data_IF_182941111898
#
_entry.id   IF_182941111898
#
_cell.length_a   1.000
_cell.length_b   1.000
_cell.length_c   1.000
_cell.angle_alpha   90.00
_cell.angle_beta   90.00
_cell.angle_gamma   90.00
#
_symmetry.space_group_name_H-M   'P 1'
#
loop_
_entity.id
_entity.type
_entity.pdbx_description
1 polymer ?
#
# COMPACT_ATOMS: atom_id res chain seq x y z
N UNK A 1 2.20 -7.01 28.11
CA UNK A 1 2.01 -5.40 28.15
C UNK A 1 2.99 -4.72 27.69
N UNK A 2 3.60 -4.32 26.48
CA UNK A 2 4.61 -3.72 26.16
C UNK A 2 4.60 -2.44 25.90
N UNK A 3 5.10 -1.52 27.09
CA UNK A 3 4.33 0.13 27.26
C UNK A 3 5.09 1.30 26.61
N UNK A 4 5.43 0.23 25.05
CA UNK A 4 6.28 1.41 24.04
C UNK A 4 5.23 1.58 23.44
N UNK A 5 5.31 2.75 22.47
CA UNK A 5 4.86 3.23 21.13
C UNK A 5 4.93 2.35 19.99
N UNK A 6 3.84 1.85 19.41
CA UNK A 6 3.69 1.29 17.94
C UNK A 6 4.24 2.57 17.26
N UNK A 7 5.32 1.67 15.94
CA UNK A 7 5.53 2.27 14.60
C UNK A 7 4.38 3.57 14.66
N UNK A 8 3.23 3.12 14.29
CA UNK A 8 2.33 4.68 13.86
C UNK A 8 2.14 5.32 14.69
N UNK A 9 2.17 5.07 15.69
CA UNK A 9 1.81 6.10 16.41
C UNK A 9 3.18 6.78 16.90
N UNK A 10 4.39 6.61 16.37
CA UNK A 10 5.68 7.24 16.46
C UNK A 10 5.84 7.97 15.51
N UNK A 11 5.55 7.70 14.54
CA UNK A 11 5.68 8.47 12.90
C UNK A 11 4.23 9.84 12.81
N UNK A 12 3.11 9.38 13.72
CA UNK A 12 2.17 10.50 14.00
C UNK A 12 2.91 11.70 14.57
N UNK A 13 3.47 11.39 15.74
CA UNK A 13 4.43 11.69 16.77
C UNK A 13 4.95 12.96 15.60
N UNK A 14 6.25 12.46 15.01
CA UNK A 14 6.75 13.17 13.72
C UNK A 14 6.18 13.66 13.25
N UNK A 15 5.15 13.58 12.82
CA UNK A 15 4.17 14.67 11.91
C UNK A 15 3.52 15.36 12.40
N UNK A 16 3.37 15.51 13.72
CA UNK A 16 2.83 16.30 14.56
C UNK A 16 3.59 17.56 14.81
N UNK A 17 4.60 17.00 14.91
CA UNK A 17 5.66 17.91 15.19
C UNK A 17 6.41 18.65 13.97
N UNK A 18 6.73 17.98 12.87
CA UNK A 18 6.85 18.66 11.45
C UNK A 18 5.65 19.76 11.08
N UNK A 19 4.27 19.73 11.47
CA UNK A 19 3.25 20.61 11.15
C UNK A 19 3.15 21.59 12.23
N UNK A 20 3.32 21.37 13.12
CA UNK A 20 2.97 22.26 14.60
C UNK A 20 4.67 23.35 14.81
N UNK A 21 5.39 22.56 14.84
CA UNK A 21 6.76 23.23 15.34
C UNK A 21 7.59 23.32 14.08
N UNK A 22 8.05 22.78 13.18
CA UNK A 22 8.84 22.97 12.20
C UNK A 22 8.41 23.50 10.86
N UNK A 23 7.17 23.43 10.46
CA UNK A 23 6.56 24.35 9.07
C UNK A 23 6.59 26.10 9.35
N UNK A 24 6.23 26.32 10.69
CA UNK A 24 6.31 27.37 11.16
C UNK A 24 7.17 28.57 10.89
N UNK A 25 8.50 27.56 11.33
CA UNK A 25 10.08 28.18 11.13
C UNK A 25 10.08 28.49 10.04
N UNK A 26 9.59 27.77 8.53
CA UNK A 26 10.04 27.85 7.26
C UNK A 26 9.34 28.34 6.38
N UNK A 27 8.14 29.24 6.85
CA UNK A 27 6.88 29.79 6.07
C UNK A 27 7.56 30.93 5.33
N UNK A 28 8.47 31.44 5.05
CA UNK A 28 9.01 32.38 4.56
C UNK A 28 9.91 31.61 3.59
N UNK A 29 10.37 30.51 3.42
CA UNK A 29 11.78 29.78 2.33
C UNK A 29 10.56 28.39 1.77
N UNK A 30 10.11 28.71 0.80
CA UNK A 30 9.26 27.94 0.33
C UNK A 30 9.71 26.92 -0.39
N UNK A 31 11.34 26.44 -0.61
CA UNK A 31 11.71 24.89 -0.87
C UNK A 31 11.47 24.28 0.87
N UNK A 32 11.82 24.99 1.53
CA UNK A 32 12.22 24.12 2.78
C UNK A 32 10.44 24.19 3.23
N UNK A 33 9.53 24.60 3.24
CA UNK A 33 8.13 24.55 3.57
C UNK A 33 7.92 23.09 2.51
N UNK A 34 8.21 23.89 1.91
CA UNK A 34 7.69 22.24 0.32
C UNK A 34 8.18 20.76 1.32
N UNK A 35 9.42 20.71 1.32
CA UNK A 35 10.31 19.87 1.52
C UNK A 35 9.77 19.16 3.38
N UNK A 36 9.30 19.80 4.42
CA UNK A 36 8.90 19.58 5.17
C UNK A 36 7.23 19.22 4.86
N UNK A 37 6.26 19.71 3.78
CA UNK A 37 5.15 18.84 3.89
C UNK A 37 5.42 17.82 2.79
N UNK A 38 6.15 17.61 2.07
CA UNK A 38 6.77 16.19 1.83
C UNK A 38 7.37 15.02 2.31
N UNK A 39 7.82 15.75 3.40
CA UNK A 39 8.03 14.67 4.24
C UNK A 39 7.29 14.12 5.45
N UNK A 40 6.04 14.82 5.94
CA UNK A 40 4.98 14.80 6.37
C UNK A 40 4.19 13.72 5.77
N UNK A 41 4.09 14.09 4.59
CA UNK A 41 3.52 12.83 3.39
C UNK A 41 4.16 11.50 3.41
N UNK A 42 5.23 11.39 3.06
CA UNK A 42 5.43 10.29 3.45
C UNK A 42 5.63 9.79 4.76
N UNK A 43 5.77 9.91 5.56
CA UNK A 43 5.37 9.35 7.12
C UNK A 43 4.17 9.15 7.04
N UNK A 44 2.95 9.56 6.60
CA UNK A 44 1.40 9.27 6.27
C UNK A 44 1.75 8.01 5.20
N UNK A 45 2.00 8.45 4.43
CA UNK A 45 2.40 6.64 3.24
C UNK A 45 2.76 5.56 3.95
N UNK A 46 3.92 5.93 5.01
CA UNK A 46 4.25 4.80 5.76
C UNK A 46 3.18 4.41 6.89
N UNK A 47 2.64 5.60 7.62
CA UNK A 47 1.82 4.37 8.40
C UNK A 47 1.14 3.83 7.90
N UNK A 48 0.09 4.40 6.74
CA UNK A 48 -0.78 3.38 5.71
C UNK A 48 -0.13 2.47 5.58
N UNK A 49 0.73 1.96 5.15
CA UNK A 49 0.99 1.23 4.86
C UNK A 49 1.69 0.04 6.13
N UNK A 50 1.79 0.20 7.06
CA UNK A 50 1.99 -0.82 8.37
C UNK A 50 0.55 -1.02 8.54
N UNK A 51 -0.46 -0.18 8.41
CA UNK A 51 -1.75 -0.40 9.17
C UNK A 51 -2.38 -1.35 8.38
N UNK A 52 -2.33 -1.18 6.80
CA UNK A 52 -3.19 -1.94 6.51
C UNK A 52 -2.86 -2.58 5.30
N UNK A 53 -1.05 -2.85 5.03
CA UNK A 53 -0.78 -3.18 3.92
C UNK A 53 -0.30 -4.95 3.94
N UNK A 54 -0.68 -5.44 5.21
CA UNK A 54 -0.56 -6.77 5.16
C UNK A 54 -1.78 -7.57 5.11
N UNK A 55 -2.80 -7.19 5.25
CA UNK A 55 -4.47 -7.14 5.01
C UNK A 55 -4.89 -6.76 3.31
N UNK A 56 -4.11 -5.76 3.09
CA UNK A 56 -4.13 -6.06 1.76
C UNK A 56 -3.70 -6.79 0.78
N UNK A 57 -2.14 -7.25 1.20
CA UNK A 57 -1.66 -8.47 0.90
C UNK A 57 -2.52 -9.49 0.65
N UNK A 58 -2.86 -9.82 1.72
CA UNK A 58 -3.78 -10.85 2.14
C UNK A 58 -5.04 -11.07 0.99
N UNK A 59 -5.80 -9.92 0.65
CA UNK A 59 -6.51 -9.95 0.14
C UNK A 59 -6.19 -10.09 -1.76
N UNK A 60 -5.45 -9.61 -2.20
CA UNK A 60 -4.73 -9.79 -3.19
C UNK A 60 -4.15 -11.09 -3.21
N UNK A 61 -3.44 -11.94 -2.56
CA UNK A 61 -3.09 -13.17 -2.47
C UNK A 61 -4.34 -14.18 -2.93
N UNK A 62 -5.20 -13.91 -2.04
CA UNK A 62 -6.77 -14.34 -2.27
C UNK A 62 -7.14 -14.30 -3.11
N UNK A 63 -7.30 -13.10 -4.20
CA UNK A 63 -7.71 -13.01 -5.59
C UNK A 63 -6.49 -13.62 -6.58
N UNK A 64 -5.73 -13.41 -6.77
CA UNK A 64 -4.58 -14.26 -7.46
C UNK A 64 -4.86 -15.82 -7.10
N UNK A 65 -4.94 -16.22 -5.92
CA UNK A 65 -4.76 -17.57 -5.84
C UNK A 65 -6.30 -18.55 -6.40
N UNK A 66 -7.38 -17.42 -6.52
CA UNK A 66 -8.78 -18.30 -7.40
C UNK A 66 -8.10 -17.76 -8.76
N UNK A 67 -7.70 -16.74 -9.41
CA UNK A 67 -7.54 -16.20 -11.05
C UNK A 67 -6.34 -17.55 -11.26
N UNK A 68 -5.64 -18.12 -10.52
CA UNK A 68 -4.20 -19.20 -11.44
C UNK A 68 -4.73 -20.56 -10.55
N UNK A 69 -6.29 -20.37 -9.96
CA UNK A 69 -6.40 -22.19 -9.84
C UNK A 69 -5.10 -22.82 -8.66
N UNK A 70 -4.68 -21.55 -7.68
CA UNK A 70 -4.20 -22.63 -6.94
C UNK A 70 -4.71 -22.38 -5.80
N UNK A 71 -3.64 -23.27 -4.48
CA UNK A 71 -4.26 -23.60 -3.28
C UNK A 71 -4.10 -22.19 -2.29
N UNK A 72 -4.83 -21.87 -1.45
CA UNK A 72 -5.09 -21.05 -0.45
C UNK A 72 -4.05 -20.78 0.73
N UNK A 73 -3.33 -21.70 0.61
CA UNK A 73 -2.27 -21.71 1.43
C UNK A 73 -1.11 -21.14 1.25
N UNK A 74 -1.33 -19.49 2.35
CA UNK A 74 -0.46 -18.45 2.36
C UNK A 74 1.15 -18.83 3.91
N UNK A 75 2.18 -18.13 2.89
CA UNK A 75 3.42 -17.89 4.16
C UNK A 75 2.84 -16.98 5.48
N UNK A 76 3.29 -17.68 6.42
CA UNK A 76 3.15 -16.67 7.77
C UNK A 76 3.90 -15.06 7.65
N UNK A 77 4.71 -15.30 7.43
CA UNK A 77 5.74 -13.91 7.32
C UNK A 77 5.27 -12.73 6.22
N UNK A 78 5.07 -11.69 6.64
CA UNK A 78 5.15 -10.33 5.66
C UNK A 78 5.94 -10.64 4.24
N UNK A 79 7.38 -10.85 4.43
CA UNK A 79 8.15 -10.73 3.16
C UNK A 79 7.95 -11.80 2.56
N UNK A 80 7.82 -13.54 2.73
CA UNK A 80 7.44 -14.12 1.87
C UNK A 80 6.17 -14.07 1.12
N UNK A 81 5.10 -13.57 2.09
CA UNK A 81 3.97 -12.84 1.04
C UNK A 81 3.85 -11.97 0.33
N UNK A 82 4.91 -11.44 0.33
CA UNK A 82 5.45 -9.93 -0.82
C UNK A 82 6.10 -10.89 -2.04
N UNK A 83 7.15 -11.72 -1.32
CA UNK A 83 7.37 -12.52 -2.37
C UNK A 83 6.87 -13.53 -3.03
N UNK A 84 6.06 -14.07 -2.98
CA UNK A 84 4.89 -15.05 -3.41
C UNK A 84 3.67 -13.98 -4.00
N UNK A 85 3.42 -13.39 -3.74
CA UNK A 85 2.61 -11.78 -4.67
C UNK A 85 3.41 -11.78 -5.45
N UNK A 86 4.54 -11.11 -5.58
CA UNK A 86 5.43 -11.19 -7.09
C UNK A 86 5.73 -11.94 -7.57
N UNK A 87 6.29 -12.96 -7.36
CA UNK A 87 5.98 -14.25 -8.49
C UNK A 87 4.73 -14.71 -9.04
N UNK A 88 3.16 -14.83 -8.24
CA UNK A 88 2.21 -14.50 -8.82
C UNK A 88 1.57 -13.75 -10.09
N UNK A 89 1.93 -12.58 -9.49
CA UNK A 89 1.63 -11.33 -10.03
C UNK A 89 2.62 -11.65 -11.54
N UNK A 90 3.36 -11.98 -11.89
CA UNK A 90 4.45 -12.26 -12.95
C UNK A 90 3.59 -13.49 -13.92
N UNK A 91 3.62 -14.26 -13.17
CA UNK A 91 2.59 -15.73 -13.41
C UNK A 91 0.79 -14.97 -14.40
N UNK A 92 0.80 -14.91 -13.28
CA UNK A 92 -1.07 -13.63 -14.32
C UNK A 92 -0.54 -12.77 -15.27
N UNK A 93 0.96 -12.04 -15.19
CA UNK A 93 0.69 -11.17 -16.49
C UNK A 93 1.16 -12.08 -17.46
N UNK A 94 1.63 -13.26 -17.55
CA UNK A 94 2.27 -13.52 -18.68
C UNK A 94 1.75 -14.34 -19.17
N UNK A 95 0.00 -15.39 -18.63
CA UNK A 95 -0.81 -15.75 -18.61
C UNK A 95 -2.13 -14.97 -19.62
N UNK A 96 -2.41 -13.86 -18.82
CA UNK A 96 -2.38 -12.83 -19.64
C UNK A 96 -2.19 -12.30 -21.31
N UNK A 97 -0.79 -12.18 -21.40
CA UNK A 97 -0.40 -11.87 -22.27
C UNK A 97 -0.22 -13.12 -23.61
N UNK A 98 -0.16 -14.94 -22.84
CA UNK A 98 -0.34 -15.52 -23.45
C UNK A 98 -1.86 -16.12 -24.18
N UNK A 99 -2.67 -15.76 -23.42
CA UNK A 99 -3.94 -16.27 -23.97
C UNK A 99 -4.73 -14.65 -24.09
N UNK A 100 -4.08 -13.84 -24.65
CA UNK A 100 -4.58 -12.61 -25.21
C UNK A 100 -5.85 -12.18 -24.80
N UNK A 101 -5.77 -11.50 -23.28
CA UNK A 101 -7.24 -11.31 -22.27
C UNK A 101 -6.96 -10.15 -22.31
N UNK A 102 -8.06 -10.02 -22.34
CA UNK A 102 -8.55 -8.10 -22.97
C UNK A 102 -9.42 -8.05 -21.78
N UNK A 103 -9.94 -6.30 -21.67
CA UNK A 103 -10.58 -5.86 -20.92
C UNK A 103 -12.29 -6.66 -20.44
N UNK A 104 -12.75 -7.10 -21.46
CA UNK A 104 -13.88 -8.41 -21.45
C UNK A 104 -13.92 -9.06 -20.28
N UNK A 105 -12.56 -9.61 -20.24
CA UNK A 105 -11.80 -10.66 -19.15
C UNK A 105 -12.45 -10.47 -17.87
N UNK A 106 -13.40 -10.46 -17.71
CA UNK A 106 -13.51 -9.26 -16.22
C UNK A 106 -13.11 -9.88 -14.70
N UNK A 107 -12.62 -11.24 -14.53
CA UNK A 107 -12.28 -11.49 -13.52
C UNK A 107 -10.51 -10.92 -13.45
N UNK A 108 -9.91 -10.97 -14.57
CA UNK A 108 -8.75 -10.52 -14.78
C UNK A 108 -8.35 -8.99 -14.16
N UNK A 109 -9.27 -8.44 -15.26
CA UNK A 109 -9.78 -6.58 -15.65
C UNK A 109 -9.53 -6.09 -13.48
N UNK A 110 -11.50 -6.76 -13.10
CA UNK A 110 -11.34 -6.10 -12.05
C UNK A 110 -10.28 -6.59 -10.43
N UNK A 111 -9.34 -7.60 -10.67
CA UNK A 111 -8.27 -8.07 -9.93
C UNK A 111 -7.33 -6.78 -10.19
N UNK A 112 -6.77 -6.32 -11.78
CA UNK A 112 -5.74 -5.75 -12.07
C UNK A 112 -6.33 -4.01 -11.73
N UNK A 113 -7.47 -3.77 -11.48
CA UNK A 113 -8.23 -2.09 -11.10
C UNK A 113 -8.39 -2.28 -9.78
N UNK A 114 -8.72 -3.37 -9.14
CA UNK A 114 -8.70 -3.58 -7.54
C UNK A 114 -7.36 -3.03 -6.88
N UNK A 115 -6.64 -4.72 -7.29
CA UNK A 115 -4.56 -4.01 -6.94
C UNK A 115 -4.10 -2.87 -7.01
N UNK A 116 -4.47 -1.97 -8.08
CA UNK A 116 -4.31 -0.91 -8.18
C UNK A 116 -4.99 0.38 -7.37
N UNK A 117 -5.79 -0.09 -7.33
CA UNK A 117 -7.05 1.02 -6.27
C UNK A 117 -6.14 1.05 -4.57
N UNK A 118 -6.36 0.07 -4.04
CA UNK A 118 -5.73 -0.81 -2.77
C UNK A 118 -4.28 0.22 -3.07
N UNK A 119 -3.63 0.25 -3.97
CA UNK A 119 -1.59 0.49 -3.75
C UNK A 119 -2.00 1.98 -3.96
N UNK A 120 -2.82 2.58 -4.61
CA UNK A 120 -2.97 4.12 -4.54
C UNK A 120 -3.84 5.03 -3.20
N UNK A 121 -4.83 4.07 -2.48
CA UNK A 121 -5.31 4.24 -1.55
C UNK A 121 -4.04 4.05 0.02
N UNK A 122 -3.10 3.43 -0.05
CA UNK A 122 -1.90 3.69 0.92
C UNK A 122 -1.28 4.67 0.41
N UNK A 123 -1.17 5.29 -0.90
CA UNK A 123 -0.05 6.38 -1.42
C UNK A 123 -0.78 7.95 -1.32
N UNK A 124 -2.02 7.39 -1.11
CA UNK A 124 -2.90 8.95 -1.43
C UNK A 124 -4.09 8.93 -0.62
N UNK A 125 -4.09 9.68 0.49
CA UNK A 125 -5.51 9.21 1.17
C UNK A 125 -6.67 10.04 1.05
N UNK A 126 -6.71 10.77 -0.46
CA UNK A 126 -7.96 11.17 -1.30
C UNK A 126 -8.53 10.09 -1.95
N UNK A 127 -7.76 9.18 -1.69
CA UNK A 127 -8.61 7.58 -2.57
C UNK A 127 -9.46 6.87 -1.18
N UNK A 128 -8.82 6.86 0.24
CA UNK A 128 -9.55 5.94 1.05
C UNK A 128 -10.57 5.90 0.98
N UNK A 129 -11.44 4.89 0.23
CA UNK A 129 -12.78 5.08 0.29
C UNK A 129 -13.24 4.93 2.08
N UNK A 130 -13.82 5.87 2.59
CA UNK A 130 -14.64 5.85 3.86
C UNK A 130 -15.74 5.09 4.01
N UNK A 131 -15.52 3.84 5.26
CA UNK A 131 -16.41 2.79 4.99
C UNK A 131 -17.33 2.96 5.64
#
# INVERSE_FOLDING_TARGET
MQDKPTSTELLEAIQDFLMKEVLPEFRDKDLLSYKTLVSWNMLGVVSREIRSGEELLDKELSRLAKLLKKDGKFPSTLNEKKKLASVWNFELRDMIRKEKKTIDDRPYWDHVKESVREKVEVTNPRFTTEA
#
